data_IF_404127704703
#
_entry.id   IF_404127704703
#
_cell.length_a   1.000
_cell.length_b   1.000
_cell.length_c   1.000
_cell.angle_alpha   90.00
_cell.angle_beta   90.00
_cell.angle_gamma   90.00
#
_symmetry.space_group_name_H-M   'P 1'
#
loop_
_entity.id
_entity.type
_entity.pdbx_description
1 polymer ?
#
# COMPACT_ATOMS: atom_id res chain seq x y z
N UNK A 1 5.46 8.51 -13.21
CA UNK A 1 3.80 8.64 -11.64
C UNK A 1 4.08 10.62 -12.40
N UNK A 2 3.15 11.22 -13.20
CA UNK A 2 3.12 12.63 -12.54
C UNK A 2 1.85 12.42 -12.52
N UNK A 3 2.06 12.85 -10.64
CA UNK A 3 1.07 13.12 -9.50
C UNK A 3 1.20 14.27 -9.59
N UNK A 4 0.08 15.14 -8.82
CA UNK A 4 0.28 16.60 -8.40
C UNK A 4 0.71 17.00 -7.30
N UNK A 5 1.49 18.16 -7.17
CA UNK A 5 2.76 18.92 -7.18
C UNK A 5 2.84 18.25 -5.33
N UNK A 6 2.13 17.68 -4.84
CA UNK A 6 2.55 17.14 -3.25
C UNK A 6 3.34 15.74 -3.57
N UNK A 7 3.12 15.37 -4.86
CA UNK A 7 3.94 14.13 -4.48
C UNK A 7 5.61 14.31 -5.32
N UNK A 8 5.63 15.55 -5.72
CA UNK A 8 6.99 15.85 -6.20
C UNK A 8 7.90 16.26 -4.99
N UNK A 9 7.50 16.75 -3.82
CA UNK A 9 8.01 17.43 -2.70
C UNK A 9 8.19 16.21 -1.94
N UNK A 10 7.49 15.02 -1.71
CA UNK A 10 7.98 14.01 -0.77
C UNK A 10 8.74 13.52 -1.36
N UNK A 11 8.73 12.95 -2.89
CA UNK A 11 9.69 12.04 -3.57
C UNK A 11 11.19 12.91 -3.64
N UNK A 12 11.02 14.18 -3.98
CA UNK A 12 12.69 14.97 -2.86
C UNK A 12 12.81 14.77 -1.85
N UNK A 13 12.12 14.84 -0.76
CA UNK A 13 12.53 14.55 0.35
C UNK A 13 12.84 13.37 0.53
N UNK A 14 12.23 12.45 0.58
CA UNK A 14 12.67 10.96 0.91
C UNK A 14 13.90 10.78 -0.18
N UNK A 15 14.36 11.23 -1.50
CA UNK A 15 15.51 11.08 -2.15
C UNK A 15 16.66 11.80 -1.19
N UNK A 16 16.49 12.93 -0.90
CA UNK A 16 17.71 13.98 -0.14
C UNK A 16 17.60 13.66 0.59
N UNK A 17 16.88 13.50 1.73
CA UNK A 17 16.85 13.30 3.48
C UNK A 17 16.83 11.89 3.61
N UNK A 18 16.32 10.95 3.27
CA UNK A 18 16.28 9.83 3.53
C UNK A 18 17.00 8.64 3.04
N UNK A 19 17.80 9.21 1.39
CA UNK A 19 18.69 8.80 1.07
C UNK A 19 17.94 7.14 0.16
N UNK A 20 16.95 7.12 -0.01
CA UNK A 20 16.34 6.55 -0.81
C UNK A 20 16.31 6.71 -2.30
N UNK A 21 16.86 5.28 -3.15
CA UNK A 21 17.21 5.27 -4.49
C UNK A 21 16.19 5.45 -5.40
N UNK A 22 15.75 6.42 -5.42
CA UNK A 22 14.29 7.21 -6.28
C UNK A 22 15.16 8.19 -7.02
N UNK A 23 15.04 7.91 -8.92
CA UNK A 23 15.67 8.37 -9.92
C UNK A 23 14.85 10.16 -9.76
N UNK A 24 15.69 10.66 -10.60
CA UNK A 24 15.64 11.99 -10.43
C UNK A 24 14.60 12.49 -11.96
N UNK A 25 14.37 11.47 -12.67
CA UNK A 25 13.93 12.18 -13.66
C UNK A 25 12.81 10.83 -14.32
N UNK A 26 12.81 10.88 -15.79
CA UNK A 26 11.91 9.56 -16.28
C UNK A 26 12.52 8.51 -16.22
N UNK A 27 12.16 7.20 -16.06
CA UNK A 27 12.72 5.98 -15.67
C UNK A 27 13.73 5.75 -17.72
N UNK A 28 14.71 5.48 -17.14
CA UNK A 28 15.55 5.10 -18.24
C UNK A 28 16.53 3.49 -17.76
N UNK A 29 17.11 3.08 -19.05
CA UNK A 29 17.59 1.58 -19.19
C UNK A 29 18.34 1.51 -17.55
N UNK A 30 19.11 2.08 -17.04
CA UNK A 30 19.57 1.77 -15.69
C UNK A 30 18.79 1.28 -14.77
N UNK A 31 17.58 1.32 -14.70
CA UNK A 31 16.84 1.62 -13.68
C UNK A 31 15.96 0.14 -14.10
N UNK A 32 16.67 -1.42 -13.77
CA UNK A 32 16.31 -2.75 -13.89
C UNK A 32 15.48 -2.73 -12.70
N UNK A 33 14.67 -4.17 -12.85
CA UNK A 33 14.15 -4.99 -11.53
C UNK A 33 14.97 -4.81 -10.53
N UNK A 34 15.95 -4.95 -10.36
CA UNK A 34 16.63 -4.93 -8.88
C UNK A 34 17.06 -3.74 -8.08
N UNK A 35 17.17 -2.57 -9.20
CA UNK A 35 17.21 -1.30 -8.52
C UNK A 35 16.10 -1.04 -8.35
N UNK A 36 14.63 -1.62 -8.99
CA UNK A 36 13.60 -0.97 -8.54
C UNK A 36 12.94 -1.65 -7.17
N UNK A 37 13.40 -2.99 -7.02
CA UNK A 37 13.65 -3.93 -5.82
C UNK A 37 14.03 -3.50 -4.51
N UNK A 38 15.18 -2.60 -4.72
CA UNK A 38 16.34 -1.91 -3.83
C UNK A 38 15.71 -0.67 -3.32
N UNK A 39 15.06 -0.24 -4.18
CA UNK A 39 14.03 1.13 -3.96
C UNK A 39 13.21 0.42 -3.33
N UNK A 40 12.00 -0.34 -3.32
CA UNK A 40 10.91 -0.88 -2.74
C UNK A 40 11.71 -1.32 -1.04
N UNK A 41 12.58 -2.47 -0.81
CA UNK A 41 12.88 -2.22 0.60
C UNK A 41 13.56 -0.99 1.03
N UNK A 42 14.35 0.01 0.29
CA UNK A 42 14.41 0.98 1.30
C UNK A 42 13.29 1.63 1.37
N UNK A 43 12.45 2.01 0.54
CA UNK A 43 11.21 2.55 1.15
C UNK A 43 9.66 1.97 2.04
N UNK A 44 10.02 0.10 2.07
CA UNK A 44 9.46 -0.39 3.20
C UNK A 44 9.90 -0.05 4.51
N UNK A 45 11.55 0.17 4.47
CA UNK A 45 12.19 0.88 6.11
C UNK A 45 12.25 1.88 6.28
N UNK A 46 11.84 2.95 5.18
CA UNK A 46 11.20 4.14 5.61
C UNK A 46 9.82 3.98 6.21
N UNK A 47 9.15 3.16 5.86
CA UNK A 47 7.80 3.29 5.93
C UNK A 47 7.44 2.75 7.30
N UNK A 48 8.41 2.21 7.98
CA UNK A 48 8.55 1.59 8.93
C UNK A 48 8.50 2.63 10.07
N UNK A 49 9.93 3.23 10.10
CA UNK A 49 9.80 4.69 10.68
C UNK A 49 8.71 5.59 10.99
N UNK A 50 8.95 5.79 9.25
CA UNK A 50 7.44 6.87 9.18
C UNK A 50 5.98 7.04 9.75
N UNK A 51 5.44 5.37 9.94
CA UNK A 51 4.42 4.92 10.36
C UNK A 51 4.64 5.05 11.89
N UNK A 52 5.54 4.77 12.27
CA UNK A 52 5.63 4.64 14.15
C UNK A 52 6.11 6.38 14.57
N UNK A 53 5.73 7.62 13.54
CA UNK A 53 6.05 8.69 14.11
C UNK A 53 7.31 8.90 14.00
N UNK A 54 8.51 8.26 13.64
CA UNK A 54 9.69 8.62 13.55
C UNK A 54 10.62 9.10 12.76
N UNK A 55 9.80 10.06 11.76
CA UNK A 55 9.98 11.19 10.39
C UNK A 55 9.47 12.32 10.80
N UNK A 56 10.37 12.98 10.12
CA UNK A 56 9.64 14.40 9.94
C UNK A 56 8.61 14.80 8.55
N UNK A 57 8.30 13.53 8.13
CA UNK A 57 7.07 13.43 6.86
C UNK A 57 5.79 13.05 7.69
N UNK A 58 5.17 13.73 7.07
CA UNK A 58 3.33 13.11 7.98
C UNK A 58 3.16 12.52 6.68
N UNK A 59 2.61 11.07 7.88
CA UNK A 59 1.75 10.14 7.14
C UNK A 59 0.66 10.47 5.92
N UNK A 60 1.20 10.04 5.33
CA UNK A 60 0.25 10.03 3.95
C UNK A 60 -0.94 8.84 3.70
N UNK A 61 -2.17 9.32 3.32
CA UNK A 61 -3.57 8.14 3.49
C UNK A 61 -2.99 6.87 2.71
N UNK A 62 -1.95 7.27 1.18
CA UNK A 62 -1.88 6.53 0.56
C UNK A 62 -0.72 5.10 1.20
N UNK A 63 0.07 5.31 2.16
CA UNK A 63 0.52 4.42 3.07
C UNK A 63 0.51 4.01 4.38
N UNK A 64 -0.51 4.75 4.86
CA UNK A 64 -1.40 4.77 6.06
C UNK A 64 -1.82 3.25 6.22
N UNK A 65 -1.38 2.70 7.47
CA UNK A 65 -2.02 1.23 7.76
C UNK A 65 -3.77 1.22 7.72
N UNK A 66 -4.08 0.57 7.20
CA UNK A 66 -5.77 -0.06 7.51
C UNK A 66 -6.21 0.28 8.64
N UNK A 67 -5.57 -0.18 9.34
CA UNK A 67 -5.98 -0.12 10.78
C UNK A 67 -6.30 0.95 11.44
N UNK A 68 -5.36 2.04 11.47
CA UNK A 68 -5.75 3.45 11.35
C UNK A 68 -6.26 4.36 10.96
N UNK A 69 -6.59 3.67 9.32
CA UNK A 69 -7.85 4.30 8.53
C UNK A 69 -9.32 4.05 9.34
N UNK A 70 -8.85 2.54 9.53
CA UNK A 70 -10.54 2.35 10.08
C UNK A 70 -10.86 2.66 11.66
N UNK A 71 -10.04 2.94 12.54
CA UNK A 71 -10.13 3.50 13.82
C UNK A 71 -10.69 5.18 13.63
N UNK A 72 -9.88 5.12 12.59
CA UNK A 72 -10.50 7.11 12.39
C UNK A 72 -12.28 7.27 12.01
N UNK A 73 -12.19 6.09 11.22
CA UNK A 73 -14.11 5.77 10.79
C UNK A 73 -14.79 5.44 11.63
N UNK A 74 -14.39 4.48 12.64
CA UNK A 74 -14.72 3.47 13.42
C UNK A 74 -15.30 4.80 15.03
N UNK A 75 -14.34 5.66 15.47
CA UNK A 75 -14.92 6.95 16.25
C UNK A 75 -16.62 7.82 16.09
N UNK A 76 -16.59 7.37 14.61
CA UNK A 76 -17.48 8.26 14.26
C UNK A 76 -18.85 7.14 13.95
N UNK A 77 -18.84 5.94 12.80
CA UNK A 77 -19.35 4.85 12.39
C UNK A 77 -18.39 3.69 12.23
N UNK A 78 -18.68 2.66 12.92
CA UNK A 78 -17.94 1.47 12.60
C UNK A 78 -18.20 0.99 11.70
N UNK A 79 -17.75 0.64 10.93
CA UNK A 79 -18.24 -0.71 9.31
C UNK A 79 -18.62 -1.68 9.67
N UNK A 80 -20.06 -1.94 9.40
CA UNK A 80 -20.74 -3.74 9.61
C UNK A 80 -19.67 -4.26 8.82
N UNK A 81 -19.35 -4.15 7.72
CA UNK A 81 -18.35 -5.16 7.50
C UNK A 81 -17.10 -4.87 6.94
N UNK A 82 -16.20 -5.55 6.98
CA UNK A 82 -14.34 -5.27 6.59
C UNK A 82 -14.42 -6.54 5.54
N UNK A 83 -14.15 -6.49 4.57
CA UNK A 83 -13.74 -7.62 3.47
C UNK A 83 -12.54 -7.57 2.71
N UNK A 84 -11.56 -8.88 2.76
CA UNK A 84 -10.68 -8.85 1.81
C UNK A 84 -10.62 -9.02 0.47
N UNK A 85 -9.89 -8.44 -0.09
CA UNK A 85 -10.12 -8.31 -1.58
C UNK A 85 -9.73 -9.27 -2.57
N UNK A 86 -9.33 -10.34 -2.42
CA UNK A 86 -9.81 -11.96 -2.75
C UNK A 86 -11.08 -12.16 -2.57
N UNK A 87 -11.73 -11.80 -1.28
CA UNK A 87 -12.95 -12.27 -0.95
C UNK A 87 -14.50 -11.47 -1.99
N UNK A 88 -13.75 -9.97 -1.85
CA UNK A 88 -14.80 -9.22 -2.51
C UNK A 88 -15.90 -9.21 -3.75
N UNK A 89 -15.97 -10.27 -4.35
CA UNK A 89 -16.79 -10.65 -5.52
C UNK A 89 -18.14 -11.40 -4.78
N UNK A 90 -17.63 -12.46 -3.71
CA UNK A 90 -18.53 -12.95 -2.98
C UNK A 90 -19.32 -11.85 -2.00
N UNK A 91 -18.84 -11.05 -1.05
CA UNK A 91 -19.30 -10.53 -0.29
C UNK A 91 -20.25 -9.29 -0.76
N UNK A 92 -20.21 -8.46 -1.93
CA UNK A 92 -20.53 -7.34 -2.65
C UNK A 92 -21.47 -8.34 -3.46
N UNK A 93 -22.07 -9.46 -3.60
CA UNK A 93 -23.06 -10.31 -4.34
C UNK A 93 -24.21 -10.77 -2.56
N UNK A 94 -23.64 -11.13 -1.86
CA UNK A 94 -24.83 -11.02 -0.43
C UNK A 94 -24.97 -9.98 -0.26
N UNK A 95 -24.09 -8.45 0.10
CA UNK A 95 -24.41 -7.52 0.34
C UNK A 95 -25.80 -6.62 -1.11
N UNK A 96 -25.56 -6.90 -2.34
CA UNK A 96 -26.35 -6.80 -3.31
C UNK A 96 -27.63 -7.55 -2.51
N UNK A 97 -27.91 -8.37 -2.55
CA UNK A 97 -29.16 -9.64 -2.00
C UNK A 97 -29.37 -8.90 -0.66
N UNK A 98 -28.50 -8.67 0.19
CA UNK A 98 -29.23 -8.21 1.40
C UNK A 98 -29.95 -6.81 1.38
N UNK A 99 -29.55 -6.13 0.54
CA UNK A 99 -30.39 -4.49 0.82
C UNK A 99 -31.38 -4.83 -0.97
N UNK A 100 -31.52 -5.67 -1.35
CA UNK A 100 -32.54 -6.04 -2.33
C UNK A 100 -32.24 -5.66 -4.15
N UNK A 101 -30.79 -5.61 -4.14
CA UNK A 101 -30.36 -5.38 -5.70
C UNK A 101 -30.49 -6.90 -6.10
N UNK A 102 -30.62 -7.59 -7.16
CA UNK A 102 -30.87 -8.92 -8.12
C UNK A 102 -28.92 -9.20 -8.69
N UNK A 103 -28.39 -7.91 -9.09
CA UNK A 103 -26.98 -7.88 -9.52
C UNK A 103 -25.92 -7.34 -9.01
N UNK A 104 -24.95 -7.71 -8.33
CA UNK A 104 -23.84 -7.30 -7.32
C UNK A 104 -22.63 -6.71 -8.73
N UNK A 105 -22.22 -5.40 -8.25
CA UNK A 105 -21.07 -4.89 -9.34
C UNK A 105 -20.30 -5.55 -8.92
N UNK A 106 -19.19 -6.03 -9.99
CA UNK A 106 -18.20 -6.41 -10.29
C UNK A 106 -17.38 -5.65 -9.86
N UNK A 107 -16.19 -6.34 -8.99
CA UNK A 107 -15.07 -5.46 -8.88
C UNK A 107 -14.08 -4.92 -9.88
N UNK A 108 -13.97 -3.94 -10.23
CA UNK A 108 -12.76 -3.46 -10.98
C UNK A 108 -11.23 -3.87 -10.44
N UNK A 109 -10.31 -4.58 -11.33
CA UNK A 109 -8.76 -5.41 -10.81
C UNK A 109 -8.57 -3.85 -10.78
N UNK A 110 -7.62 -3.87 -10.01
CA UNK A 110 -6.30 -2.86 -10.18
C UNK A 110 -5.22 -2.37 -10.55
N UNK A 111 -5.06 -1.06 -11.88
CA UNK A 111 -4.44 -1.59 -12.82
C UNK A 111 -2.99 -1.54 -12.60
N UNK A 112 -2.25 -2.37 -12.52
CA UNK A 112 -0.49 -2.18 -12.69
C UNK A 112 0.00 -0.94 -12.80
N UNK A 113 0.30 -0.21 -11.91
CA UNK A 113 0.95 0.88 -12.01
C UNK A 113 2.20 1.01 -11.87
N UNK A 114 3.23 0.15 -12.11
CA UNK A 114 4.69 0.09 -11.75
C UNK A 114 5.87 0.31 -13.00
N UNK A 115 6.42 0.27 -12.79
CA UNK A 115 7.69 -0.24 -14.03
C UNK A 115 7.86 -1.54 -14.29
N UNK A 116 7.64 -2.35 -12.72
CA UNK A 116 7.68 -4.02 -12.85
C UNK A 116 6.45 -4.36 -11.83
N UNK A 117 6.30 -5.26 -12.33
CA UNK A 117 5.13 -6.37 -11.68
C UNK A 117 5.17 -6.74 -9.89
N UNK A 118 4.53 -6.63 -9.22
CA UNK A 118 5.23 -6.75 -7.57
C UNK A 118 5.29 -8.26 -7.68
N UNK A 119 4.82 -9.15 -8.10
CA UNK A 119 5.15 -10.36 -8.02
C UNK A 119 6.90 -10.19 -8.76
N UNK A 120 7.25 -9.42 -9.71
CA UNK A 120 8.99 -10.11 -9.91
C UNK A 120 9.74 -9.77 -8.80
N UNK A 121 9.35 -8.54 -8.63
CA UNK A 121 10.30 -7.84 -7.47
C UNK A 121 10.18 -8.16 -5.40
N UNK A 122 9.20 -9.09 -5.48
CA UNK A 122 8.60 -9.56 -4.01
C UNK A 122 8.94 -10.87 -3.87
N UNK A 123 9.50 -10.83 -2.40
CA UNK A 123 10.49 -12.15 -1.78
C UNK A 123 10.24 -12.23 -0.57
N UNK A 124 10.93 -12.73 0.04
CA UNK A 124 11.08 -13.27 2.03
C UNK A 124 11.34 -12.07 2.32
N UNK A 125 12.52 -11.51 1.80
CA UNK A 125 12.97 -10.22 2.38
C UNK A 125 11.86 -9.26 2.48
N UNK A 126 11.32 -8.87 1.56
CA UNK A 126 10.12 -7.81 0.99
C UNK A 126 9.16 -8.31 2.11
N UNK A 127 8.86 -9.58 1.99
CA UNK A 127 7.43 -10.14 2.77
C UNK A 127 7.86 -9.53 4.40
N UNK A 128 9.07 -9.97 5.20
CA UNK A 128 9.67 -9.51 6.32
C UNK A 128 9.37 -8.25 6.63
N UNK A 129 10.53 -7.12 5.02
CA UNK A 129 10.00 -5.78 5.84
C UNK A 129 8.38 -5.47 5.46
N UNK A 130 7.40 -5.80 4.76
CA UNK A 130 6.43 -5.05 4.72
C UNK A 130 5.88 -5.29 5.99
N UNK A 131 6.17 -6.78 6.27
CA UNK A 131 5.81 -6.98 8.28
C UNK A 131 6.03 -6.46 8.81
N UNK A 132 6.92 -6.36 8.62
CA UNK A 132 7.79 -5.51 9.70
C UNK A 132 6.68 -3.80 9.76
N UNK A 133 7.01 -3.43 9.08
CA UNK A 133 6.21 -1.93 8.71
C UNK A 133 4.71 -2.00 8.90
N UNK A 134 3.68 -3.09 8.51
CA UNK A 134 2.71 -2.98 8.64
C UNK A 134 2.11 -4.30 9.51
N UNK A 135 2.80 -4.11 10.59
CA UNK A 135 2.74 -5.43 11.78
C UNK A 135 1.25 -5.24 12.29
N UNK A 136 0.46 -4.24 12.77
CA UNK A 136 -0.71 -3.81 13.07
C UNK A 136 -1.51 -4.05 12.17
N UNK A 137 -1.44 -4.63 10.92
CA UNK A 137 -1.97 -4.68 9.81
C UNK A 137 -2.04 -6.76 9.96
N UNK A 138 -1.33 -6.99 9.78
CA UNK A 138 -0.89 -8.20 9.57
C UNK A 138 -1.91 -9.14 10.81
N UNK A 139 -1.37 -7.93 12.13
CA UNK A 139 -1.68 -8.55 13.66
C UNK A 139 -3.87 -7.97 13.63
N UNK A 140 -3.83 -7.22 13.10
CA UNK A 140 -5.41 -6.89 13.40
C UNK A 140 -6.58 -7.25 12.19
N UNK A 141 -5.98 -7.65 11.03
CA UNK A 141 -7.03 -8.68 10.10
C UNK A 141 -6.16 -9.85 9.46
N UNK A 142 -5.11 -10.68 10.19
CA UNK A 142 -4.70 -11.95 10.42
C UNK A 142 -4.20 -12.15 8.44
N UNK A 143 -3.43 -11.56 8.20
CA UNK A 143 -2.75 -11.33 7.14
C UNK A 143 -2.36 -12.24 6.88
N UNK A 144 -2.01 -13.26 6.07
CA UNK A 144 -0.85 -14.06 5.74
C UNK A 144 0.51 -14.08 4.63
N UNK A 145 1.38 -15.07 4.52
CA UNK A 145 2.42 -14.11 3.74
C UNK A 145 1.40 -14.12 2.19
N UNK A 146 2.07 -13.19 1.10
CA UNK A 146 1.99 -12.81 -0.10
C UNK A 146 2.31 -14.03 -0.74
N UNK A 147 1.54 -14.80 -1.59
CA UNK A 147 1.33 -16.02 -2.43
C UNK A 147 1.14 -15.51 -3.45
#
# INVERSE_FOLDING_TARGET
>A
IKGPGCYRDIRRTLRNFHKLPIPQGELDESYDRDAHRQAFAAFLRFLKANLAGQTGIRMDAHWATQAAVLEGLADFAPPDMVVRENEMAGYLTALARQVGYSKAPAPLPAPETGPFPLAEIYDAEIEALTRDAYLRDYLTFGFGDWA
#
